data_IF_313558368239
#
_entry.id   IF_313558368239
#
_cell.length_a   1.000
_cell.length_b   1.000
_cell.length_c   1.000
_cell.angle_alpha   90.00
_cell.angle_beta   90.00
_cell.angle_gamma   90.00
#
_symmetry.space_group_name_H-M   'P 1'
#
loop_
_entity.id
_entity.type
_entity.pdbx_description
1 polymer ?
#
# COMPACT_ATOMS: atom_id res chain seq x y z
N UNK A 1 -8.39 -30.32 -12.93
CA UNK A 1 -7.83 -29.83 -11.42
C UNK A 1 -8.43 -29.78 -10.66
N UNK A 2 -8.34 -29.71 -9.98
CA UNK A 2 -9.35 -28.96 -8.85
C UNK A 2 -9.69 -27.89 -9.06
N UNK A 3 -10.71 -27.05 -8.87
CA UNK A 3 -11.33 -25.77 -8.48
C UNK A 3 -10.75 -25.08 -7.42
N UNK A 4 -9.65 -24.17 -6.89
CA UNK A 4 -9.79 -23.53 -5.73
C UNK A 4 -10.45 -22.95 -5.44
N UNK A 5 -10.74 -22.14 -4.09
CA UNK A 5 -11.53 -21.12 -3.85
C UNK A 5 -10.98 -20.16 -2.61
N UNK A 6 -10.82 -18.59 -3.04
CA UNK A 6 -10.09 -17.54 -2.32
C UNK A 6 -11.39 -16.80 -1.86
N UNK A 7 -11.44 -16.15 -0.45
CA UNK A 7 -12.37 -15.31 -0.50
C UNK A 7 -11.07 -14.08 -0.05
N UNK A 8 -11.46 -12.86 -0.16
CA UNK A 8 -10.61 -11.54 -0.05
C UNK A 8 -11.62 -10.66 0.37
N UNK A 9 -11.48 -10.10 1.83
CA UNK A 9 -11.72 -9.28 2.38
C UNK A 9 -11.21 -7.88 2.20
N UNK A 10 -12.08 -6.93 1.63
CA UNK A 10 -11.30 -5.76 1.30
C UNK A 10 -11.31 -5.95 -0.58
N UNK A 11 -11.54 -6.66 -1.24
CA UNK A 11 -11.12 -6.83 -2.27
C UNK A 11 -11.82 -6.01 -3.38
N UNK A 12 -12.16 -4.84 -2.85
CA UNK A 12 -12.82 -4.07 -3.61
C UNK A 12 -11.34 -2.88 -3.59
N UNK A 13 -11.02 -2.82 -2.49
CA UNK A 13 -10.11 -1.56 -2.41
C UNK A 13 -8.62 -1.97 -3.12
N UNK A 14 -7.63 -1.01 -2.96
CA UNK A 14 -6.33 -1.14 -4.41
C UNK A 14 -5.54 -2.63 -3.91
N UNK A 15 -5.63 -2.91 -2.73
CA UNK A 15 -4.63 -4.28 -2.25
C UNK A 15 -5.12 -5.72 -2.81
N UNK A 16 -6.31 -5.29 -2.07
CA UNK A 16 -7.83 -6.42 -2.33
C UNK A 16 -7.97 -6.86 -3.89
N UNK A 17 -8.35 -5.76 -4.78
CA UNK A 17 -8.44 -5.67 -6.26
C UNK A 17 -7.67 -6.28 -6.91
N UNK A 18 -5.80 -6.01 -6.60
CA UNK A 18 -4.71 -6.19 -6.91
C UNK A 18 -4.88 -7.93 -6.30
N UNK A 19 -4.51 -8.57 -6.03
CA UNK A 19 -4.91 -9.70 -5.30
C UNK A 19 -6.18 -10.35 -6.29
N UNK A 20 -7.18 -10.44 -6.06
CA UNK A 20 -7.99 -10.39 -7.10
C UNK A 20 -7.97 -11.11 -8.37
N UNK A 21 -7.38 -9.80 -8.63
CA UNK A 21 -6.86 -9.50 -10.64
C UNK A 21 -5.51 -10.94 -10.66
N UNK A 22 -4.73 -11.43 -9.50
CA UNK A 22 -3.64 -11.67 -10.12
C UNK A 22 -4.20 -13.47 -9.68
N UNK A 23 -5.20 -13.76 -8.98
CA UNK A 23 -5.23 -14.98 -8.58
C UNK A 23 -6.80 -15.49 -10.26
N UNK A 24 -7.09 -14.35 -10.83
CA UNK A 24 -8.19 -14.51 -12.03
C UNK A 24 -7.45 -14.66 -13.28
N UNK A 25 -6.19 -14.33 -13.26
CA UNK A 25 -5.27 -13.98 -14.52
C UNK A 25 -4.69 -15.43 -14.53
N UNK A 26 -3.97 -15.96 -13.22
CA UNK A 26 -3.22 -17.28 -12.99
C UNK A 26 -4.32 -18.08 -13.60
N UNK A 27 -5.67 -18.69 -13.63
CA UNK A 27 -6.22 -19.61 -13.93
C UNK A 27 -6.43 -19.37 -15.67
N UNK A 28 -6.56 -18.06 -16.16
CA UNK A 28 -6.48 -17.84 -17.50
C UNK A 28 -5.00 -18.11 -18.06
N UNK A 29 -4.05 -18.52 -17.37
CA UNK A 29 -2.50 -18.66 -17.90
C UNK A 29 -2.45 -20.15 -17.61
N UNK A 30 -3.19 -20.74 -17.52
CA UNK A 30 -3.27 -22.68 -17.38
C UNK A 30 -2.49 -22.66 -15.84
N UNK A 31 -2.71 -21.97 -14.88
CA UNK A 31 -2.13 -22.50 -13.73
C UNK A 31 -3.49 -22.76 -12.93
N UNK A 32 -3.77 -22.62 -11.88
CA UNK A 32 -4.89 -23.43 -10.88
C UNK A 32 -5.89 -22.39 -11.31
N UNK A 33 -6.64 -23.26 -11.50
CA UNK A 33 -8.21 -22.75 -11.36
C UNK A 33 -8.80 -21.89 -10.40
N UNK A 34 -9.41 -20.75 -9.71
CA UNK A 34 -9.35 -19.78 -9.10
C UNK A 34 -11.02 -19.06 -8.59
N UNK A 35 -11.86 -20.09 -7.86
CA UNK A 35 -13.33 -19.45 -7.42
C UNK A 35 -12.74 -17.84 -6.87
N UNK A 36 -12.95 -16.63 -7.29
CA UNK A 36 -12.37 -15.67 -6.42
C UNK A 36 -13.75 -15.52 -5.42
N UNK A 37 -13.94 -15.15 -4.71
CA UNK A 37 -14.99 -14.27 -3.69
C UNK A 37 -14.48 -13.27 -3.17
N UNK A 38 -14.75 -12.11 -3.75
CA UNK A 38 -14.11 -10.71 -3.51
C UNK A 38 -15.27 -9.99 -2.63
N UNK A 39 -15.49 -9.64 -1.21
CA UNK A 39 -15.98 -9.10 -0.02
C UNK A 39 -15.61 -7.70 0.20
N UNK A 40 -16.77 -6.61 -0.01
CA UNK A 40 -16.70 -5.40 0.50
C UNK A 40 -18.23 -4.93 0.95
N UNK A 41 -18.50 -3.90 2.06
CA UNK A 41 -19.63 -3.48 1.55
C UNK A 41 -20.70 -2.90 0.63
N UNK A 42 -19.89 -2.30 -0.05
CA UNK A 42 -20.42 -1.69 -1.15
C UNK A 42 -19.74 -2.47 -2.48
N UNK A 43 -20.86 -1.95 -3.53
CA UNK A 43 -20.01 -2.56 -5.19
C UNK A 43 -19.48 -1.65 -6.00
N UNK A 44 -19.53 -1.10 -6.81
CA UNK A 44 -19.36 -0.14 -7.76
C UNK A 44 -18.19 -0.42 -8.86
N UNK A 45 -17.88 0.24 -9.50
CA UNK A 45 -16.68 0.12 -11.13
C UNK A 45 -15.49 -0.80 -10.73
N UNK A 46 -14.76 -0.85 -9.63
CA UNK A 46 -13.74 -1.90 -9.18
C UNK A 46 -14.54 -3.29 -8.77
N UNK A 47 -15.67 -3.25 -8.28
CA UNK A 47 -16.75 -4.89 -8.34
C UNK A 47 -16.96 -5.40 -9.19
N UNK A 48 -17.74 -4.23 -10.20
CA UNK A 48 -18.37 -4.54 -11.82
C UNK A 48 -17.05 -5.25 -12.39
N UNK A 49 -15.66 -4.42 -12.52
CA UNK A 49 -14.68 -4.69 -13.60
C UNK A 49 -14.02 -6.53 -12.90
N UNK A 50 -14.13 -6.40 -11.77
CA UNK A 50 -13.64 -8.19 -11.12
C UNK A 50 -14.67 -8.94 -11.05
N UNK A 51 -16.04 -8.67 -11.43
CA UNK A 51 -17.10 -9.75 -11.79
C UNK A 51 -16.99 -9.95 -13.09
N UNK A 52 -17.12 -8.81 -13.90
CA UNK A 52 -16.45 -8.91 -15.51
C UNK A 52 -15.19 -9.89 -15.85
N UNK A 53 -14.27 -10.40 -14.90
CA UNK A 53 -13.36 -10.77 -14.76
C UNK A 53 -13.62 -12.13 -14.29
N UNK A 54 -14.33 -12.52 -13.69
CA UNK A 54 -14.58 -13.84 -13.60
C UNK A 54 -14.97 -14.38 -12.26
N UNK A 55 -14.91 -13.11 -10.99
CA UNK A 55 -14.76 -13.14 -9.84
C UNK A 55 -16.30 -12.69 -9.42
N UNK A 56 -16.91 -13.43 -7.95
CA UNK A 56 -18.15 -13.64 -7.22
C UNK A 56 -17.75 -12.25 -5.69
N UNK A 57 -18.70 -10.88 -6.51
CA UNK A 57 -18.64 -9.95 -5.72
C UNK A 57 -19.64 -10.29 -4.36
N UNK A 58 -19.41 -10.37 -3.26
CA UNK A 58 -20.44 -10.78 -2.12
C UNK A 58 -20.43 -9.39 -1.23
N UNK A 59 -21.56 -8.69 -1.30
CA UNK A 59 -21.71 -7.70 -0.35
C UNK A 59 -21.92 -8.35 1.17
N UNK A 60 -21.17 -7.39 1.93
CA UNK A 60 -20.75 -7.89 3.16
C UNK A 60 -19.84 -7.05 4.00
N UNK A 61 -20.28 -6.51 5.43
CA UNK A 61 -19.02 -6.63 6.52
C UNK A 61 -17.96 -7.01 6.76
N UNK A 62 -16.68 -6.88 6.81
CA UNK A 62 -15.84 -8.02 7.35
C UNK A 62 -15.93 -8.11 8.69
N UNK A 63 -16.72 -7.19 9.68
CA UNK A 63 -17.08 -7.10 10.51
C UNK A 63 -18.37 -7.73 11.61
N UNK A 64 -18.99 -8.43 10.73
CA UNK A 64 -20.30 -9.00 10.97
C UNK A 64 -19.94 -10.55 10.61
N UNK A 65 -19.87 -10.98 12.13
CA UNK A 65 -19.52 -12.59 12.31
C UNK A 65 -20.46 -13.30 11.80
N UNK A 66 -22.03 -13.23 10.93
CA UNK A 66 -22.79 -13.83 10.25
C UNK A 66 -22.56 -13.64 8.85
N UNK A 67 -21.87 -12.79 8.69
CA UNK A 67 -21.30 -12.55 6.78
C UNK A 67 -19.78 -13.45 6.92
N UNK A 68 -19.15 -13.56 7.78
CA UNK A 68 -17.74 -14.45 7.63
C UNK A 68 -18.15 -16.25 8.14
N UNK A 69 -19.29 -15.94 8.88
CA UNK A 69 -19.66 -17.60 9.16
C UNK A 69 -20.29 -18.00 7.73
N UNK A 70 -21.18 -17.38 6.89
CA UNK A 70 -21.75 -17.77 6.15
C UNK A 70 -20.46 -18.25 4.76
N UNK A 71 -19.60 -16.84 4.90
CA UNK A 71 -18.27 -16.78 3.75
C UNK A 71 -17.37 -18.12 4.15
N UNK A 72 -17.00 -18.23 5.15
CA UNK A 72 -16.39 -19.56 5.58
C UNK A 72 -16.22 -20.94 5.72
N UNK A 73 -17.92 -20.99 6.37
CA UNK A 73 -18.18 -22.08 6.41
C UNK A 73 -18.00 -23.05 5.19
N UNK A 74 -18.41 -22.80 4.20
CA UNK A 74 -17.65 -23.74 2.77
C UNK A 74 -16.29 -24.23 3.13
N UNK A 75 -15.30 -24.06 3.66
CA UNK A 75 -14.43 -23.50 3.53
C UNK A 75 -13.49 -22.55 2.72
N UNK A 76 -12.03 -22.75 2.51
CA UNK A 76 -11.42 -22.01 1.78
C UNK A 76 -9.78 -22.42 0.89
N UNK A 77 -9.52 -22.43 0.46
CA UNK A 77 -8.12 -22.83 0.16
C UNK A 77 -7.07 -21.44 0.36
N UNK A 78 -8.08 -20.14 0.53
CA UNK A 78 -7.00 -19.23 0.54
C UNK A 78 -7.91 -18.07 1.09
N UNK A 79 -7.92 -17.75 2.18
CA UNK A 79 -8.22 -16.51 2.90
C UNK A 79 -7.11 -14.57 2.82
N UNK A 80 -8.15 -13.63 2.46
CA UNK A 80 -7.05 -13.07 2.61
C UNK A 80 -7.79 -11.79 3.28
N UNK A 81 -7.29 -11.17 4.18
CA UNK A 81 -7.95 -9.72 5.02
C UNK A 81 -6.77 -8.65 4.92
N UNK A 82 -7.52 -7.66 3.90
CA UNK A 82 -6.63 -6.78 3.50
C UNK A 82 -7.25 -5.34 4.51
N UNK A 83 -8.39 -5.35 5.22
CA UNK A 83 -9.06 -4.73 5.92
C UNK A 83 -9.19 -5.10 7.84
N UNK A 84 -8.71 -5.83 8.40
CA UNK A 84 -8.45 -6.25 9.39
C UNK A 84 -7.30 -5.03 10.18
N UNK A 85 -7.83 -4.62 11.46
CA UNK A 85 -6.66 -3.31 11.89
C UNK A 85 -6.60 -3.50 12.94
N UNK A 86 -7.84 -4.19 13.93
CA UNK A 86 -7.38 -4.45 15.69
C UNK A 86 -7.49 -5.72 15.81
N UNK A 87 -6.89 -6.08 16.98
CA UNK A 87 -7.22 -7.04 18.04
C UNK A 87 -8.75 -8.01 17.74
N UNK A 88 -9.69 -6.97 17.89
CA UNK A 88 -10.77 -7.42 17.78
C UNK A 88 -11.29 -7.95 15.97
N UNK A 89 -11.16 -7.06 15.23
CA UNK A 89 -11.27 -7.94 14.31
C UNK A 89 -10.22 -9.00 13.63
N UNK A 90 -8.96 -9.55 14.24
CA UNK A 90 -8.39 -10.69 14.66
C UNK A 90 -9.38 -12.05 15.48
N UNK A 91 -9.72 -11.43 16.70
CA UNK A 91 -10.35 -12.30 17.29
C UNK A 91 -11.49 -13.12 16.45
N UNK A 92 -12.05 -11.92 15.93
CA UNK A 92 -13.83 -12.10 15.31
C UNK A 92 -13.40 -13.13 13.92
N UNK A 93 -12.08 -12.88 13.40
CA UNK A 93 -11.39 -13.92 12.35
C UNK A 93 -11.23 -15.45 12.68
N UNK A 94 -10.96 -15.89 14.02
CA UNK A 94 -9.57 -16.65 14.48
C UNK A 94 -10.38 -17.89 14.16
N UNK A 95 -12.09 -17.77 14.66
CA UNK A 95 -12.94 -19.46 14.98
C UNK A 95 -12.84 -19.67 13.55
N UNK A 96 -12.10 -19.30 12.20
CA UNK A 96 -12.70 -19.68 11.20
C UNK A 96 -10.94 -20.63 10.37
N UNK A 97 -9.96 -20.04 11.14
CA UNK A 97 -8.28 -19.72 10.80
C UNK A 97 -8.62 -21.88 10.61
N UNK A 98 -9.13 -22.65 10.96
CA UNK A 98 -8.90 -23.76 10.67
C UNK A 98 -9.34 -24.35 9.87
N UNK A 99 -10.56 -23.89 9.15
CA UNK A 99 -11.37 -24.09 7.54
C UNK A 99 -10.82 -23.79 6.64
N UNK A 100 -9.66 -22.97 6.79
CA UNK A 100 -9.20 -22.16 6.05
C UNK A 100 -7.60 -22.69 5.49
N UNK A 101 -7.15 -23.13 4.05
CA UNK A 101 -5.85 -23.81 3.39
C UNK A 101 -4.39 -23.36 4.10
N UNK A 102 -4.64 -21.57 3.59
CA UNK A 102 -3.43 -20.71 3.65
C UNK A 102 -4.62 -19.21 3.91
N UNK A 103 -3.83 -18.47 5.27
CA UNK A 103 -4.85 -17.13 5.55
C UNK A 103 -3.83 -16.08 5.54
N UNK A 104 -3.97 -15.00 4.53
CA UNK A 104 -2.77 -13.94 4.42
C UNK A 104 -3.36 -12.64 4.97
N UNK A 105 -2.44 -11.98 6.30
CA UNK A 105 -3.05 -10.70 6.90
C UNK A 105 -2.47 -9.65 6.36
N UNK A 106 -2.85 -8.61 5.89
CA UNK A 106 -2.21 -7.62 5.03
C UNK A 106 -2.18 -6.62 6.53
N UNK A 107 -0.79 -6.42 7.65
CA UNK A 107 0.08 -5.69 8.25
C UNK A 107 0.39 -4.34 7.56
N UNK A 108 1.62 -3.66 7.76
CA UNK A 108 2.21 -2.58 8.15
C UNK A 108 2.96 -2.78 8.24
N UNK A 109 4.20 -1.98 7.95
CA UNK A 109 5.88 -1.53 8.14
C UNK A 109 5.75 -0.46 9.46
N UNK A 110 4.68 0.25 9.46
CA UNK A 110 4.32 1.43 10.60
C UNK A 110 4.26 0.24 12.03
N UNK A 111 4.25 -0.42 12.26
CA UNK A 111 4.54 -1.90 13.28
C UNK A 111 6.08 -1.34 13.76
N UNK A 112 6.98 -1.19 13.05
CA UNK A 112 8.37 -1.27 13.82
C UNK A 112 8.85 0.22 13.94
N UNK A 113 9.55 -0.10 15.09
CA UNK A 113 10.44 0.66 15.78
C UNK A 113 12.01 0.43 15.58
N UNK A 114 12.62 2.00 15.41
CA UNK A 114 14.01 2.48 15.81
C UNK A 114 14.61 1.97 17.36
N UNK A 115 15.89 2.18 17.57
CA UNK A 115 16.39 1.93 19.19
C UNK A 115 16.19 2.69 20.11
N UNK A 116 14.95 4.15 19.90
CA UNK A 116 14.63 4.91 19.90
C UNK A 116 12.96 5.38 20.79
N UNK A 117 12.78 4.04 19.89
CA UNK A 117 11.02 3.51 20.04
C UNK A 117 10.50 4.58 18.88
N UNK A 118 10.83 5.45 17.98
CA UNK A 118 10.28 5.87 17.10
C UNK A 118 9.90 5.10 16.13
N UNK A 119 8.84 4.98 15.53
CA UNK A 119 7.99 4.36 14.24
C UNK A 119 7.67 5.81 13.31
N UNK A 120 7.07 4.87 11.90
CA UNK A 120 7.16 5.74 10.89
C UNK A 120 5.87 6.68 11.21
N UNK A 121 5.04 6.75 12.26
CA UNK A 121 3.69 8.16 12.43
C UNK A 121 4.46 9.08 13.63
N UNK A 122 5.38 7.96 14.02
CA UNK A 122 6.39 9.37 15.14
C UNK A 122 6.40 10.57 14.51
N UNK A 123 6.72 11.94 15.66
CA UNK A 123 6.54 13.13 15.00
C UNK A 123 9.03 13.20 14.66
N UNK A 124 9.34 13.03 15.62
CA UNK A 124 10.60 12.72 14.82
C UNK A 124 10.38 11.11 14.23
N UNK A 125 10.90 10.94 12.49
CA UNK A 125 11.03 10.06 12.11
C UNK A 125 12.44 8.72 12.53
N UNK A 126 11.60 7.61 12.57
CA UNK A 126 12.52 6.45 12.45
C UNK A 126 13.96 6.29 11.88
N UNK A 127 15.07 6.12 12.79
CA UNK A 127 16.41 6.12 12.25
C UNK A 127 16.75 4.46 12.14
N UNK A 128 17.06 3.83 10.95
CA UNK A 128 17.56 2.48 11.19
C UNK A 128 18.67 2.13 10.74
N UNK A 129 19.60 1.31 11.08
CA UNK A 129 20.44 1.42 10.78
C UNK A 129 21.10 0.62 9.68
N UNK A 130 19.86 0.58 8.43
CA UNK A 130 20.49 -0.71 7.56
C UNK A 130 18.73 -0.72 7.12
N UNK A 131 18.72 -1.91 6.38
CA UNK A 131 17.51 -2.35 5.68
C UNK A 131 16.78 -3.29 6.92
N UNK A 132 15.31 -3.03 6.91
CA UNK A 132 14.10 -3.52 8.45
C UNK A 132 14.08 -5.11 7.55
N UNK A 133 14.35 -6.14 8.64
CA UNK A 133 13.84 -7.27 8.68
C UNK A 133 12.57 -7.72 9.57
N UNK A 134 12.46 -8.81 9.32
CA UNK A 134 11.03 -9.15 10.06
C UNK A 134 11.47 -9.18 11.71
N UNK A 135 12.53 -9.00 12.29
CA UNK A 135 13.36 -9.35 13.07
C UNK A 135 12.93 -7.32 14.05
N UNK A 136 13.15 -6.86 13.48
CA UNK A 136 12.74 -5.79 13.92
C UNK A 136 12.16 -5.43 14.90
N UNK A 137 12.43 -4.72 15.86
CA UNK A 137 11.27 -4.86 17.05
C UNK A 137 10.38 -3.84 16.86
N UNK A 138 9.20 -4.00 16.83
CA UNK A 138 7.34 -3.29 16.60
C UNK A 138 7.04 -2.52 18.35
N UNK A 139 6.54 -1.93 17.65
CA UNK A 139 5.40 -0.99 18.60
C UNK A 139 5.05 -1.68 19.96
N UNK A 140 4.41 -1.62 21.22
CA UNK A 140 3.93 -2.14 22.49
C UNK A 140 2.54 -2.45 21.55
N UNK A 141 1.73 -3.38 21.17
CA UNK A 141 0.63 -4.13 20.98
C UNK A 141 -0.14 -3.20 22.06
N UNK A 142 -1.59 -2.52 21.45
CA UNK A 142 -2.69 -1.83 22.22
C UNK A 142 -3.98 -2.17 21.34
N UNK A 143 -5.11 -1.77 22.58
CA UNK A 143 -6.57 -2.12 22.03
C UNK A 143 -7.22 -0.30 21.98
N UNK A 144 -5.94 0.60 21.81
CA UNK A 144 -6.45 2.30 21.96
C UNK A 144 -6.90 2.79 20.31
N UNK A 145 -7.29 3.94 20.29
CA UNK A 145 -7.74 4.12 19.01
C UNK A 145 -7.06 3.63 17.42
N UNK A 146 -7.15 3.37 17.23
CA UNK A 146 -6.60 2.62 15.64
C UNK A 146 -6.02 4.04 14.94
N UNK A 147 -6.96 4.77 14.68
CA UNK A 147 -6.73 6.04 13.71
C UNK A 147 -5.77 7.38 14.68
N UNK A 148 -5.06 7.27 15.84
CA UNK A 148 -4.52 7.87 16.67
C UNK A 148 -3.03 7.37 16.00
N UNK A 149 -2.23 8.48 15.84
CA UNK A 149 -0.65 8.35 15.27
C UNK A 149 -0.27 7.32 15.70
N UNK A 150 -0.51 6.85 16.94
CA UNK A 150 0.47 5.76 17.43
C UNK A 150 -0.44 4.39 17.78
N UNK A 151 -1.77 4.62 17.70
CA UNK A 151 -2.28 3.53 17.82
C UNK A 151 -2.66 3.00 16.52
N UNK A 152 -2.56 3.49 15.72
CA UNK A 152 -2.32 2.50 14.65
C UNK A 152 -1.60 1.07 14.25
N UNK A 153 0.30 1.40 14.54
CA UNK A 153 1.07 0.63 14.23
C UNK A 153 0.43 -0.65 15.59
N UNK A 154 -0.09 0.09 16.50
CA UNK A 154 0.21 -1.34 18.06
C UNK A 154 -1.22 -1.78 17.83
N UNK A 155 -1.97 -1.23 17.25
CA UNK A 155 -3.54 -2.05 16.98
C UNK A 155 -3.04 -3.03 15.74
N UNK A 156 -2.57 -2.86 14.86
CA UNK A 156 -2.09 -3.74 13.92
C UNK A 156 -1.06 -5.03 14.08
N UNK A 157 0.15 -4.60 15.93
CA UNK A 157 0.67 -5.78 15.99
C UNK A 157 -0.46 -6.37 17.19
N UNK A 158 -1.41 -6.19 17.86
CA UNK A 158 -2.51 -6.64 18.35
C UNK A 158 -3.35 -7.26 17.56
N UNK A 159 -3.07 -7.50 16.50
CA UNK A 159 -4.09 -8.57 15.49
C UNK A 159 -3.29 -9.61 14.94
N UNK A 160 -1.88 -8.87 14.53
CA UNK A 160 -0.51 -9.75 14.17
C UNK A 160 -0.56 -11.12 15.40
N UNK A 161 -0.79 -10.37 16.76
CA UNK A 161 0.03 -11.35 17.61
C UNK A 161 -1.29 -12.79 17.87
N UNK A 162 -2.54 -11.87 18.05
CA UNK A 162 -3.93 -12.99 17.81
C UNK A 162 -4.32 -14.11 17.09
N UNK A 163 -3.18 -13.43 15.56
CA UNK A 163 -3.50 -14.76 14.45
C UNK A 163 -2.60 -15.50 14.30
N UNK A 164 -1.22 -15.03 14.63
CA UNK A 164 0.04 -16.25 14.48
C UNK A 164 -0.50 -17.12 15.93
N UNK A 165 -0.49 -16.60 17.00
CA UNK A 165 -0.73 -17.17 18.35
C UNK A 165 -1.40 -18.42 18.39
N UNK A 166 -2.90 -18.50 17.27
CA UNK A 166 -4.02 -19.38 16.85
C UNK A 166 -2.85 -20.76 17.06
N UNK A 167 -2.04 -20.71 15.93
CA UNK A 167 -1.08 -21.84 15.24
C UNK A 167 -1.71 -22.03 13.88
N UNK A 168 -2.98 -21.56 13.62
CA UNK A 168 -3.00 -22.06 12.26
C UNK A 168 -2.07 -21.83 10.90
N UNK A 169 -2.06 -21.91 9.45
CA UNK A 169 -1.16 -21.07 8.82
C UNK A 169 -1.19 -19.87 8.14
N UNK A 170 -1.17 -18.99 9.22
CA UNK A 170 -1.21 -17.26 9.05
C UNK A 170 0.10 -16.77 8.50
N UNK A 171 0.24 -16.31 7.31
CA UNK A 171 1.22 -14.96 6.61
C UNK A 171 0.98 -13.54 6.97
N UNK A 172 1.33 -12.93 7.88
CA UNK A 172 1.85 -11.90 7.93
C UNK A 172 2.17 -10.65 7.14
N UNK A 173 1.72 -9.79 5.94
CA UNK A 173 2.47 -9.21 5.51
C UNK A 173 2.52 -7.39 6.09
N UNK A 174 3.68 -7.25 5.68
CA UNK A 174 3.97 -5.82 5.87
C UNK A 174 4.57 -5.42 4.95
N UNK A 175 3.89 -4.68 4.22
CA UNK A 175 3.97 -3.71 3.07
C UNK A 175 4.60 -2.48 3.43
N UNK A 176 5.47 -1.50 2.96
CA UNK A 176 5.50 -0.14 2.73
C UNK A 176 4.76 0.50 2.18
N UNK A 177 5.37 1.43 1.46
CA UNK A 177 4.08 2.27 0.83
C UNK A 177 3.48 1.73 -0.41
N UNK A 178 2.31 1.52 -0.29
CA UNK A 178 1.63 0.68 -1.58
C UNK A 178 0.67 1.90 -2.11
N UNK A 179 1.33 1.02 -3.26
CA UNK A 179 0.61 2.35 -4.39
C UNK A 179 -0.42 1.11 -5.74
N UNK A 180 -0.71 1.86 -6.46
CA UNK A 180 -1.54 0.65 -7.80
C UNK A 180 -2.87 1.42 -7.76
N UNK A 181 -3.39 1.08 -8.93
CA UNK A 181 -4.85 1.35 -8.88
C UNK A 181 -5.92 0.71 -8.33
N UNK A 182 -6.75 2.14 -7.58
CA UNK A 182 -7.98 2.24 -6.89
C UNK A 182 -7.20 2.19 -5.14
N UNK A 183 -6.01 2.49 -5.09
CA UNK A 183 -5.09 2.79 -3.63
C UNK A 183 -5.81 4.53 -3.35
N UNK A 184 -6.36 4.43 -2.37
CA UNK A 184 -7.43 5.50 -1.81
C UNK A 184 -6.89 7.14 -1.38
N UNK A 185 -5.21 6.85 -1.47
CA UNK A 185 -4.51 7.99 -1.40
C UNK A 185 -3.30 7.54 -2.12
N UNK A 186 -3.31 8.00 -3.55
CA UNK A 186 -2.42 7.61 -4.63
C UNK A 186 -1.79 8.74 -4.09
N UNK A 187 -0.07 8.09 -3.75
CA UNK A 187 0.60 8.81 -3.19
C UNK A 187 1.38 9.86 -4.82
N UNK A 188 1.56 9.31 -5.91
CA UNK A 188 1.77 9.56 -7.57
C UNK A 188 0.79 10.34 -7.99
N UNK A 189 -0.36 10.87 -7.36
CA UNK A 189 -1.04 12.02 -7.54
C UNK A 189 -0.25 13.20 -7.23
N UNK A 190 0.99 13.05 -6.44
CA UNK A 190 1.81 14.67 -5.96
C UNK A 190 2.18 14.97 -7.66
N UNK A 191 3.06 13.99 -8.18
CA UNK A 191 3.39 14.53 -9.66
C UNK A 191 2.56 14.10 -10.83
N UNK A 192 1.77 13.53 -10.48
CA UNK A 192 0.46 13.68 -12.04
C UNK A 192 -0.09 14.85 -11.80
N UNK A 193 -0.50 15.63 -10.80
CA UNK A 193 -1.64 16.49 -10.38
C UNK A 193 -0.68 17.73 -10.65
N UNK A 194 0.70 17.95 -10.75
CA UNK A 194 1.58 18.91 -10.96
C UNK A 194 2.17 18.98 -12.90
N UNK A 195 1.97 17.45 -13.23
CA UNK A 195 1.58 17.60 -14.83
C UNK A 195 0.60 18.54 -15.30
N UNK A 196 -0.72 17.83 -14.89
CA UNK A 196 -2.03 18.34 -14.96
C UNK A 196 -2.00 20.20 -15.28
N UNK A 197 -1.59 20.51 -14.09
CA UNK A 197 -1.14 21.53 -13.65
C UNK A 197 -0.50 22.80 -14.35
N UNK A 198 0.39 21.95 -15.43
CA UNK A 198 1.30 22.73 -16.72
C UNK A 198 2.62 22.95 -16.01
N UNK A 199 2.96 22.53 -14.74
CA UNK A 199 3.81 23.15 -13.73
C UNK A 199 5.36 22.52 -14.49
N UNK A 200 6.33 23.56 -14.91
CA UNK A 200 7.33 23.50 -15.78
C UNK A 200 8.15 23.31 -14.68
N UNK A 201 8.42 23.79 -13.18
CA UNK A 201 9.33 23.34 -12.09
C UNK A 201 8.64 22.37 -11.32
N UNK A 202 9.54 21.82 -10.62
CA UNK A 202 9.50 20.56 -9.47
C UNK A 202 10.38 21.14 -8.32
N UNK A 203 9.72 21.56 -6.81
CA UNK A 203 10.90 21.70 -6.04
C UNK A 203 10.99 20.02 -5.06
N UNK A 204 12.31 20.20 -5.17
CA UNK A 204 12.37 18.89 -4.23
C UNK A 204 13.53 19.19 -3.06
N UNK A 205 12.88 19.15 -1.62
CA UNK A 205 13.80 18.94 -0.55
C UNK A 205 14.67 18.14 -0.34
N UNK A 206 15.82 18.12 0.78
CA UNK A 206 16.94 16.96 0.57
C UNK A 206 17.23 16.66 -0.80
N UNK A 207 17.23 17.74 -1.62
CA UNK A 207 17.65 16.74 -3.13
C UNK A 207 17.42 15.85 -3.34
N UNK A 208 15.52 15.53 -3.06
CA UNK A 208 15.28 14.72 -3.60
C UNK A 208 15.76 13.23 -3.40
N UNK A 209 16.64 13.03 -2.29
CA UNK A 209 17.04 12.17 -1.52
C UNK A 209 16.28 11.27 -0.70
N UNK A 210 15.35 11.88 0.03
CA UNK A 210 14.88 10.96 0.61
C UNK A 210 14.19 9.62 0.53
N UNK A 211 14.55 8.55 1.17
CA UNK A 211 13.83 7.20 0.77
C UNK A 211 12.63 6.68 1.85
N UNK A 212 11.71 6.10 0.85
CA UNK A 212 10.95 5.47 1.55
C UNK A 212 9.79 4.24 0.63
N UNK A 213 10.17 3.41 1.09
CA UNK A 213 10.41 1.91 0.19
C UNK A 213 9.05 1.94 -0.34
N UNK A 214 8.47 1.63 -1.54
CA UNK A 214 7.55 1.70 -2.12
C UNK A 214 7.18 0.16 -2.23
N UNK A 215 5.65 -0.14 -2.39
CA UNK A 215 5.27 -1.51 -2.36
C UNK A 215 4.29 -1.24 -3.26
N UNK A 216 4.40 -2.36 -4.79
CA UNK A 216 3.55 -2.26 -5.98
C UNK A 216 2.44 -3.34 -4.83
N UNK A 217 0.90 -2.79 -5.35
CA UNK A 217 -0.40 -3.48 -5.19
C UNK A 217 -0.81 -4.95 -5.76
N UNK A 218 -0.04 -5.44 -6.88
CA UNK A 218 0.52 -6.22 -7.53
C UNK A 218 1.25 -7.25 -7.06
N UNK A 219 2.56 -6.62 -6.85
CA UNK A 219 3.94 -7.03 -6.18
C UNK A 219 3.36 -7.67 -4.89
N UNK A 220 1.82 -7.07 -4.44
CA UNK A 220 1.41 -7.70 -3.11
C UNK A 220 0.39 -9.97 -3.37
N UNK A 221 -0.52 -9.07 -4.24
CA UNK A 221 -1.27 -9.86 -5.62
C UNK A 221 0.01 -11.14 -5.97
N UNK A 222 1.20 -11.01 -6.31
CA UNK A 222 2.08 -12.18 -6.86
C UNK A 222 2.13 -12.59 -5.32
N UNK A 223 2.80 -12.24 -4.80
CA UNK A 223 3.29 -12.84 -3.30
C UNK A 223 1.89 -14.02 -2.27
N UNK A 224 1.15 -13.33 -2.48
CA UNK A 224 -0.08 -13.95 -1.86
C UNK A 224 -0.60 -15.04 -2.78
N UNK A 225 -0.33 -15.17 -4.11
CA UNK A 225 -0.58 -16.28 -5.08
C UNK A 225 0.63 -17.29 -4.56
N UNK A 226 1.29 -17.29 -4.51
CA UNK A 226 2.43 -17.87 -4.39
C UNK A 226 2.32 -18.37 -2.45
N UNK A 227 2.05 -17.96 -1.62
CA UNK A 227 1.44 -18.24 -0.62
C UNK A 227 0.40 -19.08 -0.34
N UNK A 228 -0.20 -19.22 -1.16
CA UNK A 228 -1.50 -20.31 -1.58
C UNK A 228 -0.92 -21.36 -1.71
N UNK A 229 -0.04 -22.00 -2.19
CA UNK A 229 0.84 -23.45 -2.20
C UNK A 229 2.13 -23.22 -1.19
N UNK A 230 1.93 -22.27 -0.28
CA UNK A 230 3.22 -22.66 0.69
C UNK A 230 2.50 -22.26 2.01
N UNK A 231 1.34 -22.76 2.75
CA UNK A 231 0.34 -22.49 3.85
C UNK A 231 1.81 -22.37 5.09
N UNK A 232 1.71 -21.53 5.62
CA UNK A 232 2.93 -21.64 6.88
C UNK A 232 2.37 -20.47 7.89
N UNK A 233 3.27 -20.33 9.19
CA UNK A 233 2.85 -19.49 10.55
C UNK A 233 4.27 -18.48 10.06
N UNK A 234 4.23 -17.00 9.35
CA UNK A 234 4.97 -16.46 9.44
C UNK A 234 4.60 -15.32 9.38
N UNK A 235 5.90 -13.83 9.14
CA UNK A 235 5.74 -12.97 8.83
C UNK A 235 6.60 -12.64 7.71
N UNK A 236 6.26 -11.74 6.80
CA UNK A 236 6.85 -11.35 5.39
C UNK A 236 6.64 -9.69 5.63
N UNK A 237 8.31 -9.37 5.30
CA UNK A 237 8.43 -8.00 4.49
C UNK A 237 7.78 -7.83 2.70
N UNK A 238 6.93 -7.04 2.57
CA UNK A 238 6.89 -6.76 0.92
C UNK A 238 6.94 -4.82 0.74
N UNK A 239 8.01 -5.25 -0.25
CA UNK A 239 8.22 -4.10 -0.89
C UNK A 239 8.91 -4.46 -2.28
N UNK A 240 9.06 -3.05 -3.32
CA UNK A 240 9.37 -3.78 -4.76
C UNK A 240 10.75 -3.88 -4.37
N UNK A 241 11.42 -4.54 -5.96
CA UNK A 241 13.00 -4.76 -5.83
C UNK A 241 14.09 -4.06 -5.57
N UNK A 242 13.38 -2.82 -5.56
CA UNK A 242 14.82 -1.52 -5.01
C UNK A 242 13.84 -0.37 -4.60
N UNK A 243 14.29 0.11 -3.83
CA UNK A 243 13.92 1.77 -2.92
C UNK A 243 14.54 2.92 -3.32
N UNK A 244 13.16 3.43 -4.64
CA UNK A 244 13.86 4.34 -5.47
C UNK A 244 13.83 5.81 -4.18
N UNK A 245 14.73 6.77 -4.70
CA UNK A 245 14.67 7.72 -4.13
C UNK A 245 13.88 8.94 -4.43
N UNK A 246 13.19 10.30 -3.67
CA UNK A 246 11.92 10.83 -4.31
C UNK A 246 12.50 11.06 -5.30
N UNK A 247 13.79 11.76 -6.18
CA UNK A 247 14.39 12.34 -7.42
C UNK A 247 13.79 11.10 -8.92
N UNK A 248 14.05 9.84 -7.88
CA UNK A 248 14.06 8.74 -8.95
C UNK A 248 12.39 8.29 -9.67
N UNK A 249 11.96 8.67 -8.24
CA UNK A 249 10.26 8.51 -8.43
C UNK A 249 9.98 9.47 -9.16
N UNK A 250 9.90 10.51 -8.88
CA UNK A 250 9.49 11.87 -10.24
C UNK A 250 10.04 11.78 -11.15
N UNK A 251 11.18 11.36 -11.20
CA UNK A 251 11.59 11.14 -13.19
C UNK A 251 10.91 10.04 -13.55
N UNK A 252 10.56 9.01 -12.74
CA UNK A 252 9.83 8.17 -13.39
C UNK A 252 8.64 8.47 -13.68
N UNK A 253 7.62 8.81 -12.90
CA UNK A 253 6.39 9.59 -13.30
C UNK A 253 6.47 10.44 -14.41
N UNK A 254 7.46 11.49 -14.10
CA UNK A 254 7.52 12.84 -15.49
C UNK A 254 8.16 12.11 -16.62
N UNK A 255 8.92 10.77 -16.88
CA UNK A 255 9.63 10.44 -17.73
C UNK A 255 7.74 9.52 -18.43
N UNK A 256 7.32 8.49 -18.23
CA UNK A 256 5.87 8.35 -18.45
C UNK A 256 5.20 9.28 -18.92
N UNK A 257 5.01 10.54 -18.65
CA UNK A 257 3.62 11.00 -18.65
C UNK A 257 4.32 12.43 -19.70
N UNK A 258 5.89 11.99 -20.17
CA UNK A 258 6.44 12.78 -21.10
C UNK A 258 5.95 14.64 -20.86
N UNK A 259 6.78 14.53 -19.38
CA UNK A 259 6.48 15.94 -18.94
C UNK A 259 8.02 16.16 -18.28
N UNK A 260 9.20 16.88 -18.60
CA UNK A 260 9.75 16.80 -18.00
C UNK A 260 9.49 18.29 -17.10
N UNK A 261 10.31 17.90 -16.37
CA UNK A 261 10.26 19.15 -15.06
C UNK A 261 11.74 19.66 -14.97
N UNK A 262 11.92 21.35 -15.19
CA UNK A 262 12.95 21.93 -14.61
C UNK A 262 13.41 21.71 -12.74
N UNK A 263 13.95 20.41 -12.36
CA UNK A 263 14.49 20.17 -11.02
C UNK A 263 15.33 21.28 -10.51
N UNK A 264 14.69 21.75 -9.26
CA UNK A 264 14.53 22.86 -8.00
C UNK A 264 15.20 21.84 -7.25
N UNK A 265 16.60 21.25 -6.74
CA UNK A 265 17.01 20.78 -5.52
C UNK A 265 17.41 21.25 -4.39
N UNK A 266 16.60 21.41 -3.55
CA UNK A 266 16.72 22.41 -2.72
C UNK A 266 17.10 21.92 -1.29
N UNK A 267 18.59 22.49 -0.41
CA UNK A 267 19.34 21.70 0.41
C UNK A 267 18.26 21.50 1.84
N UNK A 268 19.46 21.25 2.70
CA UNK A 268 18.57 20.89 4.23
C UNK A 268 18.17 22.25 4.41
N UNK A 269 18.36 23.07 4.46
CA UNK A 269 17.68 24.64 4.90
C UNK A 269 16.93 25.52 4.19
N UNK A 270 16.19 24.78 3.38
CA UNK A 270 15.22 25.38 2.60
C UNK A 270 13.56 25.60 3.31
N UNK A 271 12.80 26.66 3.35
CA UNK A 271 11.85 26.79 3.92
C UNK A 271 11.58 25.52 4.46
N UNK A 272 10.55 25.23 5.51
CA UNK A 272 9.45 24.46 5.94
C UNK A 272 8.77 23.96 5.10
N UNK A 273 8.22 22.62 4.54
CA UNK A 273 7.44 22.46 4.21
C UNK A 273 7.52 22.52 2.46
N UNK A 274 8.18 23.57 1.92
CA UNK A 274 8.80 23.70 0.38
C UNK A 274 10.00 22.39 -0.29
N UNK A 275 9.43 21.70 -1.29
CA UNK A 275 9.63 20.71 -1.80
C UNK A 275 9.48 19.32 -0.93
N UNK A 276 8.91 19.48 -0.08
CA UNK A 276 8.35 17.98 0.70
C UNK A 276 7.55 17.22 -0.46
N UNK A 277 7.33 15.98 -0.53
CA UNK A 277 7.17 14.58 -0.96
C UNK A 277 6.31 13.88 -0.19
N UNK A 278 4.77 13.21 -0.33
CA UNK A 278 4.72 12.03 -0.08
C UNK A 278 6.11 10.83 0.60
N UNK A 279 7.01 10.84 0.16
CA UNK A 279 7.89 9.65 0.25
C UNK A 279 9.23 10.63 0.88
N UNK A 280 9.21 11.83 1.27
CA UNK A 280 10.10 12.64 1.94
C UNK A 280 10.19 12.01 3.08
N UNK A 281 11.35 11.40 3.80
CA UNK A 281 11.97 11.00 5.09
C UNK A 281 13.61 11.45 4.94
N UNK A 282 13.67 12.10 6.46
CA UNK A 282 15.09 12.25 6.86
C UNK A 282 16.20 11.15 7.01
N UNK A 283 15.23 9.90 6.90
CA UNK A 283 16.50 9.05 7.00
C UNK A 283 15.59 7.74 6.21
N UNK A 284 16.31 6.93 5.42
CA UNK A 284 16.34 5.65 4.59
C UNK A 284 15.07 5.13 5.67
N UNK A 285 13.95 4.80 4.99
CA UNK A 285 13.18 3.55 5.66
C UNK A 285 13.08 2.53 4.25
N UNK A 286 13.79 1.43 4.59
CA UNK A 286 14.14 0.34 3.08
C UNK A 286 13.95 -1.48 4.19
N UNK A 287 12.78 -1.60 3.52
CA UNK A 287 12.30 -3.09 3.81
C UNK A 287 13.62 -3.96 3.17
N UNK A 288 13.43 -5.05 4.14
CA UNK A 288 14.85 -6.03 4.02
C UNK A 288 13.34 -7.12 3.06
N UNK A 289 13.82 -7.53 2.40
CA UNK A 289 12.27 -8.96 1.45
C UNK A 289 12.66 -10.37 1.12
N UNK A 290 13.94 -10.16 1.46
CA UNK A 290 14.73 -11.23 1.28
C UNK A 290 14.45 -12.43 1.91
N UNK A 291 13.29 -13.09 2.92
CA UNK A 291 12.40 -14.04 3.14
C UNK A 291 11.51 -14.28 2.06
N UNK A 292 10.96 -13.23 1.77
CA UNK A 292 9.58 -13.65 0.77
C UNK A 292 10.38 -13.93 -0.57
N UNK A 293 11.44 -13.34 -1.11
CA UNK A 293 12.09 -13.78 -1.75
C UNK A 293 12.58 -15.33 -2.40
N UNK A 294 13.12 -15.55 -0.91
CA UNK A 294 13.56 -16.96 -0.74
C UNK A 294 12.63 -18.06 -0.48
N UNK A 295 11.20 -17.55 -0.76
CA UNK A 295 10.28 -18.40 -1.04
C UNK A 295 9.70 -18.58 -2.88
N UNK A 296 10.39 -17.49 -3.42
CA UNK A 296 10.30 -17.98 -4.69
C UNK A 296 9.95 -16.43 -5.76
N UNK A 297 9.51 -15.40 -4.83
CA UNK A 297 9.04 -14.50 -4.71
C UNK A 297 9.84 -13.19 -5.44
N UNK A 298 8.82 -12.57 -6.41
CA UNK A 298 9.92 -11.48 -7.35
C UNK A 298 9.67 -10.67 -7.07
N UNK A 299 10.02 -9.20 -6.38
CA UNK A 299 9.06 -8.34 -6.66
C UNK A 299 9.21 -7.56 -7.67
N UNK A 300 7.91 -6.59 -8.34
CA UNK A 300 8.22 -6.07 -9.23
C UNK A 300 8.93 -4.43 -9.50
N UNK A 301 9.83 -4.01 -10.18
CA UNK A 301 10.25 -2.97 -10.16
C UNK A 301 9.77 -2.11 -10.02
N UNK A 302 9.71 -0.33 -9.44
CA UNK A 302 8.42 0.25 -8.81
C UNK A 302 8.71 1.45 -10.57
N UNK A 303 9.72 0.99 -11.46
CA UNK A 303 9.20 2.27 -12.79
C UNK A 303 8.65 0.95 -13.96
N UNK A 304 8.12 -0.06 -13.30
CA UNK A 304 7.25 -0.94 -14.58
C UNK A 304 6.08 -1.23 -13.50
N UNK A 305 5.70 -1.34 -12.43
CA UNK A 305 4.62 -1.56 -11.85
C UNK A 305 3.59 -0.50 -11.66
N UNK A 306 4.24 0.93 -11.39
CA UNK A 306 3.51 2.20 -11.27
C UNK A 306 2.69 2.44 -12.29
N UNK A 307 3.01 2.37 -13.72
CA UNK A 307 2.14 2.87 -15.31
C UNK A 307 1.04 2.44 -14.93
N UNK A 308 0.77 1.13 -14.82
CA UNK A 308 -1.25 1.05 -14.89
C UNK A 308 -2.04 2.23 -13.85
N UNK A 309 -1.10 2.77 -12.58
CA UNK A 309 -1.71 3.36 -11.69
C UNK A 309 -1.80 4.95 -12.56
N UNK A 310 -0.30 5.43 -12.78
CA UNK A 310 -0.40 6.86 -13.55
C UNK A 310 -1.60 6.83 -14.80
N UNK A 311 -1.79 5.56 -15.59
CA UNK A 311 -2.17 5.65 -16.54
C UNK A 311 -4.10 5.79 -15.95
N UNK A 312 -4.27 5.44 -14.66
CA UNK A 312 -5.82 5.18 -14.07
C UNK A 312 -5.49 6.52 -13.28
N UNK A 313 -5.04 7.41 -13.11
CA UNK A 313 -4.87 8.36 -12.41
C UNK A 313 -5.31 9.60 -13.04
N UNK A 314 -4.31 9.91 -14.56
CA UNK A 314 -4.51 10.44 -15.96
C UNK A 314 -6.09 10.50 -16.46
N UNK A 315 -6.70 9.23 -16.48
CA UNK A 315 -8.07 8.71 -16.84
C UNK A 315 -9.05 9.47 -16.32
N UNK A 316 -9.35 9.30 -14.63
CA UNK A 316 -9.68 9.55 -13.61
C UNK A 316 -9.65 10.54 -13.66
N UNK A 317 -8.79 11.46 -13.63
CA UNK A 317 -8.64 13.38 -13.95
C UNK A 317 -9.56 13.49 -14.98
N UNK A 318 -8.85 13.05 -15.94
CA UNK A 318 -9.91 13.49 -17.71
C UNK A 318 -11.57 13.52 -17.14
N UNK A 319 -12.02 12.02 -16.76
CA UNK A 319 -13.35 12.17 -16.79
C UNK A 319 -14.11 12.56 -15.80
N UNK A 320 -13.46 13.59 -14.60
CA UNK A 320 -14.11 14.23 -13.84
C UNK A 320 -14.56 15.19 -14.53
N UNK A 321 -16.22 15.92 -14.31
CA UNK A 321 -16.53 17.20 -14.83
C UNK A 321 -15.88 18.33 -14.58
N UNK A 322 -16.06 19.81 -14.56
CA UNK A 322 -15.17 20.62 -14.71
C UNK A 322 -15.82 21.18 -13.38
N UNK A 323 -16.47 21.29 -12.94
CA UNK A 323 -16.91 21.27 -11.49
C UNK A 323 -17.03 20.23 -10.57
N UNK A 324 -16.35 19.38 -10.57
CA UNK A 324 -16.30 17.95 -9.84
C UNK A 324 -14.30 18.16 -9.18
N UNK A 325 -14.35 16.70 -8.43
CA UNK A 325 -13.04 16.28 -8.06
C UNK A 325 -12.92 15.37 -8.37
N UNK A 326 -11.87 14.67 -8.15
CA UNK A 326 -11.11 13.52 -8.37
C UNK A 326 -11.43 12.92 -6.75
N UNK A 327 -11.97 11.41 -6.86
CA UNK A 327 -12.27 10.77 -5.49
C UNK A 327 -11.55 10.80 -4.21
N UNK A 328 -10.11 11.54 -4.52
CA UNK A 328 -8.95 11.60 -3.27
C UNK A 328 -8.60 13.19 -3.21
N UNK A 329 -9.71 14.06 -3.60
CA UNK A 329 -8.93 15.47 -3.47
C UNK A 329 -9.62 16.09 -1.93
N UNK A 330 -10.36 15.23 -1.62
CA UNK A 330 -10.71 15.77 -0.30
C UNK A 330 -9.52 15.67 1.06
N UNK A 331 -9.31 14.64 0.94
CA UNK A 331 -8.21 14.02 1.86
C UNK A 331 -7.37 15.02 2.14
N UNK A 332 -7.62 15.73 3.85
CA UNK A 332 -6.36 16.72 4.30
C UNK A 332 -4.74 16.49 3.78
N UNK A 333 -4.58 15.53 3.59
CA UNK A 333 -3.26 15.43 3.06
C UNK A 333 -2.70 16.01 1.78
N UNK A 334 -3.57 16.07 0.81
CA UNK A 334 -3.39 17.03 -0.03
C UNK A 334 -3.29 18.79 0.41
N UNK A 335 -3.92 18.94 1.13
CA UNK A 335 -3.68 21.04 1.45
C UNK A 335 -2.62 21.53 1.37
N UNK A 336 -1.98 20.90 1.52
CA UNK A 336 -0.41 21.43 1.92
C UNK A 336 0.75 21.17 0.68
N UNK A 337 0.11 20.25 -0.31
CA UNK A 337 0.93 19.80 -0.78
C UNK A 337 0.52 20.39 -2.68
N UNK A 338 -0.56 20.53 -2.42
CA UNK A 338 -0.83 21.74 -3.72
C UNK A 338 -1.49 23.11 -3.80
N UNK A 339 -1.06 23.78 -2.64
CA UNK A 339 -1.02 24.89 -2.11
C UNK A 339 0.88 25.31 -2.76
N UNK A 340 0.64 25.86 -4.07
CA UNK A 340 2.01 26.64 -4.92
C UNK A 340 2.43 27.72 -4.39
N UNK A 341 2.02 28.43 -3.52
CA UNK A 341 2.16 29.50 -3.05
C UNK A 341 3.50 29.66 -2.46
N UNK A 342 3.78 29.00 -1.43
CA UNK A 342 5.39 28.76 -0.96
C UNK A 342 5.92 28.24 -1.63
N UNK A 343 6.07 27.58 -2.92
CA UNK A 343 7.32 27.01 -3.85
C UNK A 343 7.23 28.12 -4.64
N UNK A 344 6.32 28.89 -5.36
CA UNK A 344 6.59 29.92 -6.11
C UNK A 344 7.15 31.24 -5.40
N UNK A 345 6.96 31.52 -4.02
CA UNK A 345 7.51 32.20 -3.53
C UNK A 345 9.15 31.95 -3.45
N UNK A 346 9.41 31.24 -3.47
CA UNK A 346 10.74 29.99 -3.37
C UNK A 346 11.31 30.56 -4.53
N UNK A 347 10.52 29.81 -5.68
CA UNK A 347 11.55 30.01 -6.89
C UNK A 347 11.80 31.68 -7.39
N UNK A 348 10.71 32.75 -6.99
CA UNK A 348 11.00 34.10 -6.79
C UNK A 348 12.39 34.71 -6.20
N UNK A 349 12.46 34.11 -5.12
CA UNK A 349 13.61 34.43 -4.21
C UNK A 349 15.00 33.56 -4.44
N UNK A 350 15.16 32.80 -5.16
CA UNK A 350 16.21 32.14 -5.79
C UNK A 350 16.21 32.85 -7.73
N UNK A 351 15.52 33.02 -8.08
CA UNK A 351 15.35 34.05 -9.17
C UNK A 351 16.78 35.14 -9.01
N UNK A 352 16.58 35.56 -7.96
CA UNK A 352 17.36 36.67 -7.55
C UNK A 352 18.43 36.82 -6.98
N UNK A 353 18.70 35.90 -6.43
CA UNK A 353 19.97 35.45 -6.13
C UNK A 353 19.83 35.53 -4.66
N UNK A 354 18.95 35.23 -4.32
CA UNK A 354 18.88 35.93 -2.88
C UNK A 354 18.46 33.97 -2.15
N UNK A 355 19.58 33.66 -1.72
CA UNK A 355 19.28 32.43 -0.59
C UNK A 355 18.72 32.65 0.62
#
# INVERSE_FOLDING_TARGET
>A
MSTRRAVVLGGTGGIGSAVARELLDASGRGGDDWQVDVVARHGGPVADALTAAGASFVPGDRRDTSTLRELLRPGADLLVDTVGLTRDDAVQLRPFLDDVGSTVFVSSKAVYVDEQGRHANSVEKPVFGGAVTELQPTVTASDGDPTSRDGYGAAKVAAEQVLLDHGAPVTVLRPSKVYGVGIGRPREWFVVRRVLDDRERILLADRGRGVDHTTAASGIGSLVRLLADSPDRRILNVADESAPSVLEIVRTIAGHLDHPFDEVLLDEDAPAFVGTTPWSSPSPFVLDTSAAQALGWQPPSFATAVVPELDWLVETAHAVPADGDVPWADDPFWDRMFDYGPEDAALALLSLGLD
#
